data_IF_439466484475
#
_entry.id   IF_439466484475
#
_cell.length_a   1.000
_cell.length_b   1.000
_cell.length_c   1.000
_cell.angle_alpha   90.00
_cell.angle_beta   90.00
_cell.angle_gamma   90.00
#
_symmetry.space_group_name_H-M   'P 1'
#
loop_
_entity.id
_entity.type
_entity.pdbx_description
1 polymer ?
#
# COMPACT_ATOMS: atom_id res chain seq x y z
N UNK A 1 5.49 22.87 -18.75
CA UNK A 1 6.30 22.08 -17.54
C UNK A 1 6.39 21.69 -16.12
N UNK A 2 6.77 22.67 -15.69
CA UNK A 2 7.01 22.23 -14.26
C UNK A 2 5.17 22.83 -13.49
N UNK A 3 4.30 23.74 -14.10
CA UNK A 3 3.15 23.34 -13.82
C UNK A 3 1.85 22.19 -14.53
N UNK A 4 2.39 21.84 -15.44
CA UNK A 4 2.00 20.27 -15.51
C UNK A 4 2.18 19.03 -14.80
N UNK A 5 3.44 19.10 -14.01
CA UNK A 5 3.30 18.23 -12.70
C UNK A 5 2.36 18.73 -11.18
N UNK A 6 2.09 19.71 -11.82
CA UNK A 6 1.71 20.76 -10.31
C UNK A 6 -0.05 19.68 -10.78
N UNK A 7 -0.10 19.78 -11.99
CA UNK A 7 -1.90 19.63 -12.40
C UNK A 7 -2.01 18.19 -12.87
N UNK A 8 -1.23 17.21 -13.00
CA UNK A 8 -1.41 15.87 -13.23
C UNK A 8 -2.16 14.82 -12.41
N UNK A 9 -1.68 15.48 -11.03
CA UNK A 9 -1.72 14.52 -10.01
C UNK A 9 -3.43 15.97 -9.27
N UNK A 10 -3.82 16.91 -10.11
CA UNK A 10 -4.76 17.59 -9.17
C UNK A 10 -6.22 17.47 -10.02
N UNK A 11 -6.71 16.40 -10.48
CA UNK A 11 -7.66 15.79 -11.03
C UNK A 11 -7.56 14.51 -11.74
N UNK A 12 -8.25 13.70 -10.36
CA UNK A 12 -8.67 12.28 -10.64
C UNK A 12 -7.91 10.86 -10.67
N UNK A 13 -6.50 11.00 -10.18
CA UNK A 13 -6.48 9.48 -9.53
C UNK A 13 -7.12 8.70 -8.79
N UNK A 14 -7.98 8.94 -8.68
CA UNK A 14 -8.91 8.07 -7.83
C UNK A 14 -9.66 7.44 -8.88
N UNK A 15 -10.07 7.32 -9.83
CA UNK A 15 -10.19 5.91 -10.64
C UNK A 15 -9.20 4.98 -10.57
N UNK A 16 -8.25 5.61 -11.00
CA UNK A 16 -6.85 4.40 -10.93
C UNK A 16 -6.35 3.78 -9.31
N UNK A 17 -6.48 4.61 -8.36
CA UNK A 17 -6.55 4.21 -7.05
C UNK A 17 -7.57 3.24 -6.73
N UNK A 18 -8.90 3.88 -6.73
CA UNK A 18 -9.95 2.80 -7.16
C UNK A 18 -9.44 1.34 -7.46
N UNK A 19 -9.12 1.40 -8.73
CA UNK A 19 -9.00 0.10 -9.19
C UNK A 19 -7.62 -0.57 -8.95
N UNK A 20 -6.67 -0.25 -8.58
CA UNK A 20 -5.78 -0.57 -7.58
C UNK A 20 -6.13 -1.23 -6.05
N UNK A 21 -7.26 -0.39 -5.61
CA UNK A 21 -7.91 -0.77 -4.24
C UNK A 21 -7.97 -2.13 -5.11
N UNK A 22 -9.27 -2.37 -5.39
CA UNK A 22 -10.43 -3.19 -5.96
C UNK A 22 -9.95 -4.53 -6.55
N UNK A 23 -8.32 -4.45 -7.36
CA UNK A 23 -7.61 -5.26 -7.59
C UNK A 23 -6.43 -6.60 -6.34
N UNK A 24 -6.20 -5.41 -5.21
CA UNK A 24 -5.55 -5.40 -4.19
C UNK A 24 -6.93 -6.47 -3.36
N UNK A 25 -7.91 -5.73 -3.65
CA UNK A 25 -8.62 -6.39 -2.51
C UNK A 25 -9.74 -7.94 -2.97
N UNK A 26 -9.50 -8.23 -4.34
CA UNK A 26 -9.90 -9.29 -5.05
C UNK A 26 -8.65 -10.41 -5.13
N UNK A 27 -7.89 -10.30 -5.02
CA UNK A 27 -6.54 -11.21 -5.90
C UNK A 27 -6.53 -12.01 -4.21
N UNK A 28 -6.75 -12.94 -4.77
CA UNK A 28 -6.73 -14.37 -3.79
C UNK A 28 -5.61 -15.35 -4.32
N UNK A 29 -5.06 -16.05 -3.38
CA UNK A 29 -4.10 -17.02 -3.72
C UNK A 29 -4.64 -18.39 -4.02
N UNK A 30 -5.95 -18.25 -4.18
CA UNK A 30 -6.20 -19.89 -4.53
C UNK A 30 -5.98 -20.75 -6.03
N UNK A 31 -5.65 -20.10 -6.53
CA UNK A 31 -5.21 -20.65 -7.73
C UNK A 31 -3.75 -20.46 -8.17
N UNK A 32 -2.53 -19.65 -7.44
CA UNK A 32 -1.48 -19.14 -7.70
C UNK A 32 -0.52 -20.14 -6.27
N UNK A 33 0.82 -20.47 -7.27
CA UNK A 33 1.92 -20.59 -5.77
C UNK A 33 1.96 -19.03 -5.04
N UNK A 34 2.39 -19.32 -3.70
CA UNK A 34 2.40 -18.35 -2.65
C UNK A 34 3.52 -16.79 -3.02
N UNK A 35 4.72 -17.26 -3.83
CA UNK A 35 5.18 -16.91 -5.00
C UNK A 35 4.69 -16.12 -5.91
N UNK A 36 3.55 -15.99 -6.95
CA UNK A 36 3.06 -15.78 -7.82
C UNK A 36 2.41 -14.62 -6.67
N UNK A 37 1.39 -15.24 -6.32
CA UNK A 37 0.59 -14.89 -5.42
C UNK A 37 1.28 -13.22 -4.59
N UNK A 38 2.38 -13.21 -3.89
CA UNK A 38 3.17 -12.40 -3.40
C UNK A 38 3.66 -11.36 -4.53
N UNK A 39 4.26 -11.87 -5.40
CA UNK A 39 4.49 -11.08 -6.17
C UNK A 39 3.72 -10.04 -7.14
N UNK A 40 2.63 -10.57 -7.60
CA UNK A 40 1.09 -9.44 -7.91
C UNK A 40 1.27 -8.43 -6.86
N UNK A 41 0.86 -9.16 -5.96
CA UNK A 41 0.57 -8.29 -4.59
C UNK A 41 1.08 -6.88 -4.52
N UNK A 42 2.58 -7.26 -4.13
CA UNK A 42 3.84 -6.25 -4.20
C UNK A 42 3.40 -5.43 -5.74
N UNK A 43 3.76 -5.80 -6.55
CA UNK A 43 3.37 -4.97 -7.73
C UNK A 43 2.71 -3.91 -8.04
N UNK A 44 0.86 -4.84 -7.41
CA UNK A 44 0.31 -3.69 -7.34
C UNK A 44 -0.10 -2.74 -6.13
N UNK A 45 0.77 -3.15 -4.79
CA UNK A 45 1.16 -1.72 -3.86
C UNK A 45 2.02 -1.10 -4.17
N UNK A 46 3.07 -1.31 -4.60
CA UNK A 46 4.06 -0.63 -5.24
C UNK A 46 3.37 0.45 -6.20
N UNK A 47 2.86 0.10 -6.85
CA UNK A 47 2.03 0.97 -7.83
C UNK A 47 0.87 1.68 -6.79
N UNK A 48 0.01 1.55 -6.09
CA UNK A 48 -0.57 2.41 -4.91
C UNK A 48 0.30 2.77 -4.09
N UNK A 49 1.30 2.97 -3.69
CA UNK A 49 2.68 3.90 -3.15
C UNK A 49 2.95 5.06 -3.50
N UNK A 50 2.86 4.96 -5.10
CA UNK A 50 3.11 6.09 -6.22
C UNK A 50 2.30 6.84 -6.09
N UNK A 51 1.13 6.76 -5.50
CA UNK A 51 -0.41 7.77 -5.31
C UNK A 51 -0.19 8.20 -3.98
N UNK A 52 -0.19 7.12 -2.93
CA UNK A 52 0.15 7.78 -1.36
C UNK A 52 1.28 7.96 -1.00
N UNK A 53 2.42 8.64 -1.80
CA UNK A 53 3.56 9.07 -1.26
C UNK A 53 3.19 10.33 -0.20
N UNK A 54 3.90 9.99 0.78
CA UNK A 54 4.16 11.27 2.35
C UNK A 54 4.24 12.57 1.12
N UNK A 55 3.77 13.55 1.79
CA UNK A 55 3.66 14.66 0.66
C UNK A 55 5.18 15.16 1.22
N UNK A 56 5.46 16.17 0.11
CA UNK A 56 7.14 16.26 -0.02
C UNK A 56 6.83 18.10 0.48
N UNK A 57 7.21 17.79 1.84
CA UNK A 57 7.54 19.52 1.96
C UNK A 57 8.88 19.90 1.67
N UNK A 58 9.12 21.18 0.87
CA UNK A 58 9.83 21.52 0.63
C UNK A 58 10.71 22.33 2.02
N UNK A 59 9.84 22.30 2.88
CA UNK A 59 10.36 23.23 3.93
C UNK A 59 11.27 22.66 4.59
N UNK A 60 11.48 21.10 4.81
CA UNK A 60 12.20 20.19 5.47
C UNK A 60 12.08 19.81 7.06
N UNK A 61 10.86 20.45 7.68
CA UNK A 61 10.44 20.51 8.40
C UNK A 61 9.58 18.81 8.42
N UNK A 62 8.66 18.28 8.05
CA UNK A 62 9.07 16.76 7.82
C UNK A 62 10.26 15.61 8.04
N UNK A 63 11.42 16.31 7.09
CA UNK A 63 12.41 15.93 7.57
C UNK A 63 12.91 16.15 9.27
N UNK A 64 13.04 16.81 9.46
CA UNK A 64 13.14 17.03 11.15
C UNK A 64 12.76 16.78 11.99
N UNK A 65 11.61 16.26 11.94
CA UNK A 65 10.17 16.06 12.92
C UNK A 65 11.16 15.05 13.83
N UNK A 66 11.32 15.46 15.19
CA UNK A 66 11.34 14.83 15.93
C UNK A 66 10.32 14.04 17.00
N UNK A 67 9.31 14.29 16.65
CA UNK A 67 7.92 13.76 17.11
C UNK A 67 7.65 12.36 16.81
N UNK A 68 8.06 11.86 15.88
CA UNK A 68 8.01 10.19 15.99
C UNK A 68 6.36 9.97 15.21
N UNK A 69 6.04 11.38 14.79
CA UNK A 69 4.78 11.18 13.52
C UNK A 69 4.71 10.04 12.26
N UNK A 70 5.71 10.56 11.87
CA UNK A 70 6.26 9.67 10.79
C UNK A 70 6.74 8.15 10.43
N UNK A 71 7.10 8.24 12.27
CA UNK A 71 7.61 6.73 11.79
C UNK A 71 6.15 5.95 12.24
N UNK A 72 5.48 6.40 12.87
CA UNK A 72 4.24 5.98 13.51
C UNK A 72 3.16 5.86 12.04
N UNK A 73 3.36 7.03 11.21
CA UNK A 73 2.34 6.52 9.97
C UNK A 73 3.07 5.78 9.19
N UNK A 74 4.13 5.26 9.17
CA UNK A 74 4.87 4.71 8.39
C UNK A 74 4.54 2.87 8.65
N UNK A 75 4.74 2.67 9.76
CA UNK A 75 4.66 1.48 11.01
C UNK A 75 2.90 1.23 10.70
N UNK A 76 2.22 2.15 10.25
CA UNK A 76 0.54 1.59 10.23
C UNK A 76 0.45 1.62 8.99
N UNK A 77 1.12 2.39 7.92
CA UNK A 77 0.93 1.76 6.41
C UNK A 77 1.43 0.55 6.51
N UNK A 78 2.67 0.02 6.86
CA UNK A 78 3.39 -1.27 6.67
C UNK A 78 2.63 -2.41 7.50
N UNK A 79 1.78 -1.96 8.23
CA UNK A 79 0.70 -3.17 8.89
C UNK A 79 -0.44 -3.59 7.84
N UNK A 80 -1.08 -2.33 7.31
CA UNK A 80 -2.37 -2.49 6.71
C UNK A 80 -1.57 -3.21 5.39
N UNK A 81 -0.42 -2.94 5.33
CA UNK A 81 0.33 -3.60 3.86
C UNK A 81 0.20 -5.52 3.98
N UNK A 82 0.48 -5.32 5.23
CA UNK A 82 0.71 -7.06 5.58
C UNK A 82 -0.88 -7.88 6.04
N UNK A 83 -1.80 -6.77 6.69
CA UNK A 83 -2.95 -7.78 7.10
C UNK A 83 -3.70 -7.93 5.42
N UNK A 84 -3.36 -6.44 4.60
CA UNK A 84 -4.16 -6.96 3.49
C UNK A 84 -3.35 -8.15 2.84
N UNK A 85 -2.08 -8.54 2.39
CA UNK A 85 -1.98 -9.36 2.38
C UNK A 85 -2.18 -10.99 2.54
N UNK A 86 -2.18 -11.24 3.94
CA UNK A 86 -2.95 -12.08 5.01
C UNK A 86 -3.93 -12.65 4.53
N UNK A 87 -5.05 -11.29 4.30
CA UNK A 87 -6.37 -11.64 3.79
C UNK A 87 -6.74 -12.30 2.50
N UNK A 88 -5.94 -11.87 1.40
CA UNK A 88 -5.88 -12.69 0.48
C UNK A 88 -5.40 -14.52 0.50
N UNK A 89 -4.93 -14.49 1.56
CA UNK A 89 -4.22 -16.18 1.20
C UNK A 89 -5.34 -17.22 1.73
N UNK A 90 -5.31 -18.02 1.06
CA UNK A 90 -6.37 -18.84 1.26
C UNK A 90 -6.40 -19.57 2.80
N UNK A 91 -7.42 -20.53 3.08
CA UNK A 91 -7.40 -21.15 4.05
C UNK A 91 -6.93 -22.11 4.65
N UNK A 92 -5.54 -22.20 4.11
CA UNK A 92 -4.83 -23.39 3.88
C UNK A 92 -3.75 -22.29 5.18
N UNK A 93 -4.17 -21.34 5.31
CA UNK A 93 -2.70 -20.09 6.30
C UNK A 93 -4.04 -19.78 7.17
N UNK A 94 -4.72 -20.09 7.26
CA UNK A 94 -5.27 -19.50 8.58
C UNK A 94 -5.16 -19.48 10.25
N UNK A 95 -4.46 -20.73 10.40
CA UNK A 95 -3.56 -20.58 11.93
C UNK A 95 -2.30 -19.57 11.53
N UNK A 96 -1.75 -19.22 10.42
CA UNK A 96 -0.69 -18.54 10.54
C UNK A 96 -1.49 -17.19 10.74
N UNK A 97 -2.42 -16.48 9.27
CA UNK A 97 -3.10 -15.54 9.77
C UNK A 97 -3.52 -15.10 11.55
N UNK A 98 -4.16 -15.92 12.11
CA UNK A 98 -4.50 -16.02 13.37
C UNK A 98 -3.34 -15.61 14.31
N UNK A 99 -2.20 -16.18 14.08
CA UNK A 99 -0.87 -15.82 14.63
C UNK A 99 -0.36 -14.40 14.74
N UNK A 100 -0.63 -13.91 12.95
CA UNK A 100 0.28 -12.83 12.83
C UNK A 100 -0.34 -11.61 13.66
N UNK A 101 -2.09 -11.83 13.34
CA UNK A 101 -3.17 -10.82 13.18
C UNK A 101 -3.00 -10.47 15.04
N UNK A 102 -2.95 -11.49 15.86
CA UNK A 102 -2.76 -11.82 17.24
C UNK A 102 -2.06 -10.69 17.93
#
# INVERSE_FOLDING_TARGET
MWEELKNQFSHGNGPRIFQLQKDLASLSHDQLFVSAYYRKFKCLWDELLNYNQIPNCTCGALKSCSCGAVKVFLEYQHRQHVIQFLMGLNENFFHIRGQILL
#
